data_IF_975157697871
#
_entry.id   IF_975157697871
#
_cell.length_a   1.000
_cell.length_b   1.000
_cell.length_c   1.000
_cell.angle_alpha   90.00
_cell.angle_beta   90.00
_cell.angle_gamma   90.00
#
_symmetry.space_group_name_H-M   'P 1'
#
loop_
_entity.id
_entity.type
_entity.pdbx_description
1 polymer ?
#
# COMPACT_ATOMS: atom_id res chain seq x y z
N UNK A 1 -16.11 16.79 9.02
CA UNK A 1 -15.49 15.17 8.38
C UNK A 1 -14.41 15.66 8.08
N UNK A 2 -14.01 16.59 7.30
CA UNK A 2 -12.25 17.06 6.80
C UNK A 2 -11.91 16.89 8.37
N UNK A 3 -12.25 18.02 8.98
CA UNK A 3 -11.58 18.13 10.54
C UNK A 3 -11.18 16.80 11.43
N UNK A 4 -11.99 16.24 10.98
CA UNK A 4 -12.23 14.60 11.98
C UNK A 4 -10.46 13.47 11.26
N UNK A 5 -10.68 14.19 10.14
CA UNK A 5 -10.27 13.11 9.19
C UNK A 5 -8.43 13.61 9.68
N UNK A 6 -8.07 14.72 9.53
CA UNK A 6 -6.66 15.32 9.31
C UNK A 6 -5.88 14.53 10.55
N UNK A 7 -6.31 15.08 12.18
CA UNK A 7 -5.66 14.47 12.91
C UNK A 7 -5.81 13.89 13.23
N UNK A 8 -6.75 12.66 12.66
CA UNK A 8 -6.80 11.60 12.65
C UNK A 8 -5.68 10.61 12.06
N UNK A 9 -5.34 11.25 10.65
CA UNK A 9 -4.61 11.06 9.89
C UNK A 9 -3.13 10.74 10.40
N UNK A 10 -2.69 11.94 10.67
CA UNK A 10 -1.28 12.35 11.11
C UNK A 10 -1.14 11.03 12.33
N UNK A 11 -1.70 11.05 13.52
CA UNK A 11 -1.40 9.43 14.27
C UNK A 11 -1.55 8.49 13.92
N UNK A 12 -2.50 8.02 13.10
CA UNK A 12 -2.74 7.04 12.38
C UNK A 12 -1.29 6.89 11.36
N UNK A 13 -1.04 7.47 11.04
CA UNK A 13 0.44 8.23 9.81
C UNK A 13 1.60 7.69 10.58
N UNK A 14 1.87 7.71 11.88
CA UNK A 14 2.72 7.93 12.65
C UNK A 14 2.93 6.57 13.12
N UNK A 15 2.07 5.78 13.61
CA UNK A 15 1.66 4.59 13.86
C UNK A 15 1.69 3.78 12.53
N UNK A 16 1.73 3.87 11.54
CA UNK A 16 1.86 2.86 10.22
C UNK A 16 3.11 2.93 9.96
N UNK A 17 3.89 4.22 9.58
CA UNK A 17 5.23 4.19 9.56
C UNK A 17 6.17 3.61 10.45
N UNK A 18 5.92 3.61 12.13
CA UNK A 18 6.22 2.89 12.84
C UNK A 18 6.57 1.32 12.87
N UNK A 19 5.37 1.16 12.75
CA UNK A 19 4.88 -0.26 11.76
C UNK A 19 5.93 -0.68 10.65
N UNK A 20 5.88 -0.40 9.62
CA UNK A 20 6.55 -0.31 8.76
C UNK A 20 8.14 -0.14 8.68
N UNK A 21 8.26 0.34 9.49
CA UNK A 21 10.21 0.24 9.64
C UNK A 21 10.23 -0.38 10.84
N UNK A 22 9.39 -1.51 11.62
CA UNK A 22 9.59 -2.76 12.21
C UNK A 22 9.82 -3.68 11.50
N UNK A 23 8.96 -3.86 10.00
CA UNK A 23 8.83 -4.99 9.39
C UNK A 23 10.18 -4.63 8.26
N UNK A 24 11.20 -3.25 8.29
CA UNK A 24 12.15 -3.73 7.37
C UNK A 24 12.80 -4.45 8.08
N UNK A 25 13.35 -4.61 9.21
CA UNK A 25 14.09 -5.10 10.04
C UNK A 25 14.29 -6.60 9.68
N UNK A 26 12.78 -7.16 9.43
CA UNK A 26 12.68 -8.61 8.95
C UNK A 26 13.23 -8.81 7.84
N UNK A 27 12.60 -7.86 6.98
CA UNK A 27 13.60 -8.39 5.50
C UNK A 27 14.69 -7.76 5.30
N UNK A 28 15.80 -7.30 6.21
CA UNK A 28 17.03 -6.93 5.29
C UNK A 28 18.01 -7.84 4.76
N UNK A 29 17.86 -9.01 5.95
CA UNK A 29 18.78 -9.84 5.07
C UNK A 29 17.85 -11.37 4.60
N UNK A 30 16.73 -11.09 3.94
CA UNK A 30 15.93 -12.18 3.27
C UNK A 30 16.12 -11.75 1.89
N UNK A 31 16.55 -13.10 1.34
CA UNK A 31 16.06 -13.02 0.06
C UNK A 31 14.95 -13.23 -0.65
N UNK A 32 14.41 -13.15 -1.97
CA UNK A 32 13.06 -13.20 -2.63
C UNK A 32 13.12 -14.68 -2.45
N UNK A 33 13.92 -15.52 -2.67
CA UNK A 33 13.87 -16.90 -2.98
C UNK A 33 13.36 -17.67 -1.69
N UNK A 34 13.74 -16.99 -0.38
CA UNK A 34 13.44 -17.20 0.92
C UNK A 34 12.01 -16.78 1.19
N UNK A 35 11.79 -15.67 0.62
CA UNK A 35 9.84 -15.35 0.59
C UNK A 35 9.24 -16.41 0.08
N UNK A 36 9.41 -17.14 -1.37
CA UNK A 36 9.00 -17.94 -1.85
C UNK A 36 8.83 -18.89 -0.92
N UNK A 37 9.89 -19.60 -0.39
CA UNK A 37 9.65 -20.53 0.52
C UNK A 37 9.11 -20.64 1.19
N UNK A 38 9.31 -19.67 2.16
CA UNK A 38 8.04 -19.50 3.24
C UNK A 38 6.61 -19.59 2.82
N UNK A 39 5.88 -19.12 1.97
CA UNK A 39 5.49 -19.08 0.90
C UNK A 39 4.83 -19.52 -0.58
N UNK A 40 4.57 -20.83 -0.54
CA UNK A 40 4.59 -20.81 -2.45
C UNK A 40 3.66 -20.72 -2.98
N UNK A 41 2.24 -19.36 -2.27
CA UNK A 41 1.58 -19.27 -2.96
C UNK A 41 1.51 -17.72 -3.32
N UNK A 42 2.76 -16.88 -3.27
CA UNK A 42 2.74 -15.82 -3.02
C UNK A 42 2.54 -15.45 -4.35
N UNK A 43 2.16 -15.83 -5.31
CA UNK A 43 1.98 -15.48 -6.75
C UNK A 43 -0.02 -15.04 -6.73
N UNK A 44 -0.11 -15.98 -5.72
CA UNK A 44 -2.10 -16.36 -5.79
C UNK A 44 -2.41 -14.99 -5.47
N UNK A 45 -1.31 -14.61 -4.48
CA UNK A 45 -1.76 -13.63 -3.01
C UNK A 45 -1.48 -12.25 -3.20
N UNK A 46 -0.42 -12.19 -4.46
CA UNK A 46 0.11 -10.53 -4.56
C UNK A 46 0.21 -10.42 -5.83
N UNK A 47 -1.34 -10.98 -6.22
CA UNK A 47 -1.40 -10.83 -7.82
C UNK A 47 -2.97 -10.10 -7.85
N UNK A 48 -3.21 -8.93 -8.85
CA UNK A 48 -4.55 -8.94 -8.92
C UNK A 48 -4.75 -8.42 -10.19
N UNK A 49 -5.98 -9.06 -10.64
CA UNK A 49 -6.44 -9.91 -11.98
C UNK A 49 -7.23 -7.60 -12.31
N UNK A 50 -6.70 -7.30 -13.35
CA UNK A 50 -7.28 -6.48 -13.91
C UNK A 50 -7.61 -6.40 -14.92
N UNK A 51 -8.58 -7.45 -15.80
CA UNK A 51 -9.01 -7.89 -17.50
C UNK A 51 -8.50 -6.49 -18.53
N UNK A 52 -7.15 -6.50 -19.18
CA UNK A 52 -6.96 -7.69 -19.48
C UNK A 52 -5.46 -7.86 -18.80
N UNK A 53 -5.17 -7.31 -18.14
CA UNK A 53 -3.62 -6.74 -17.42
C UNK A 53 -4.03 -7.94 -16.07
N UNK A 54 -2.90 -7.91 -14.97
CA UNK A 54 -2.61 -8.39 -14.32
C UNK A 54 -1.15 -8.31 -13.80
N UNK A 55 -1.47 -7.39 -12.73
CA UNK A 55 -0.50 -6.72 -11.23
C UNK A 55 -0.06 -7.94 -10.31
N UNK A 56 1.49 -8.18 -10.94
CA UNK A 56 2.13 -9.01 -10.02
C UNK A 56 2.97 -8.52 -9.24
N UNK A 57 3.05 -8.53 -8.22
CA UNK A 57 4.22 -7.93 -7.25
C UNK A 57 4.42 -9.28 -6.33
N UNK A 58 4.34 -10.34 -6.32
CA UNK A 58 4.77 -11.07 -5.96
C UNK A 58 6.25 -11.23 -5.67
N UNK A 59 7.41 -10.53 -7.15
CA UNK A 59 8.54 -10.94 -6.18
C UNK A 59 9.08 -9.13 -6.26
N UNK A 60 7.95 -8.49 -5.21
CA UNK A 60 8.65 -7.24 -4.36
C UNK A 60 9.03 -8.17 -3.15
N UNK A 61 9.48 -7.16 -2.27
CA UNK A 61 9.97 -7.59 -0.57
C UNK A 61 8.74 -7.34 -0.16
N UNK A 62 7.79 -7.91 -0.30
CA UNK A 62 6.66 -8.34 0.39
C UNK A 62 5.53 -9.43 1.29
N UNK A 63 5.11 -9.10 2.58
CA UNK A 63 4.40 -10.48 3.26
C UNK A 63 3.14 -9.78 3.57
N UNK A 64 2.01 -10.49 3.97
CA UNK A 64 0.97 -9.96 3.76
C UNK A 64 1.17 -8.43 4.97
N UNK A 65 1.69 -8.76 6.11
CA UNK A 65 1.50 -7.66 7.17
C UNK A 65 2.29 -6.58 6.37
N UNK A 66 3.20 -6.64 5.70
CA UNK A 66 3.41 -5.41 4.50
C UNK A 66 2.91 -5.26 3.99
N UNK A 67 2.25 -5.79 3.21
CA UNK A 67 0.89 -5.15 2.29
C UNK A 67 -0.06 -4.34 3.20
N UNK A 68 -0.41 -5.13 4.35
CA UNK A 68 -1.57 -4.20 5.35
C UNK A 68 -1.08 -3.35 5.47
N UNK A 69 -0.20 -3.05 6.01
CA UNK A 69 0.29 -1.69 6.47
C UNK A 69 0.20 -0.70 5.59
N UNK A 70 0.65 -1.05 3.89
CA UNK A 70 1.03 0.14 3.07
C UNK A 70 -0.08 0.37 2.86
N UNK A 71 -1.30 -0.55 2.72
CA UNK A 71 -2.62 0.07 2.64
C UNK A 71 -3.32 0.96 3.63
N UNK A 72 -2.78 0.52 5.12
CA UNK A 72 -3.05 1.78 5.63
C UNK A 72 -2.65 2.73 5.99
N UNK A 73 -1.63 2.43 5.47
CA UNK A 73 -0.58 4.38 4.93
C UNK A 73 -1.71 4.83 3.67
N UNK A 74 -2.14 4.00 2.66
CA UNK A 74 -2.66 5.08 1.74
C UNK A 74 -4.14 5.16 2.29
N UNK A 75 -4.44 4.47 3.15
CA UNK A 75 -5.69 4.96 3.85
C UNK A 75 -5.97 6.45 4.88
N UNK A 76 -4.54 6.60 5.42
CA UNK A 76 -4.16 7.37 6.13
C UNK A 76 -3.91 8.79 5.54
N UNK A 77 -3.72 8.25 4.12
CA UNK A 77 -3.35 9.42 3.36
C UNK A 77 -4.56 10.03 2.52
N UNK A 78 -5.21 9.75 2.56
CA UNK A 78 -7.12 9.70 1.71
C UNK A 78 -6.50 9.23 0.42
N UNK A 79 -5.95 8.16 0.43
CA UNK A 79 -5.62 8.13 -1.52
C UNK A 79 -7.31 8.09 -2.31
N UNK A 80 -7.94 7.73 -1.44
CA UNK A 80 -9.24 7.55 -2.68
C UNK A 80 -9.78 8.80 -2.88
N UNK A 81 -9.90 9.68 -1.67
CA UNK A 81 -10.34 11.00 -2.41
C UNK A 81 -9.38 11.61 -3.31
N UNK A 82 -8.07 11.78 -3.40
CA UNK A 82 -7.59 11.88 -4.52
C UNK A 82 -7.72 11.59 -5.16
N UNK A 83 -7.79 10.04 -5.55
CA UNK A 83 -7.77 9.67 -7.22
C UNK A 83 -9.10 9.75 -7.39
N UNK A 84 -10.26 10.27 -6.79
CA UNK A 84 -11.39 10.78 -7.08
C UNK A 84 -11.51 11.85 -7.33
N UNK A 85 -11.10 12.76 -6.71
CA UNK A 85 -10.56 14.37 -7.30
C UNK A 85 -9.51 14.42 -8.51
N UNK A 86 -8.94 13.53 -8.49
CA UNK A 86 -8.06 13.20 -10.11
C UNK A 86 -8.73 13.23 -11.36
N UNK A 87 -10.37 12.39 -11.35
CA UNK A 87 -10.58 11.90 -12.22
C UNK A 87 -11.91 12.79 -12.61
N UNK A 88 -12.50 14.24 -11.33
CA UNK A 88 -13.28 15.02 -11.45
C UNK A 88 -12.85 16.59 -12.08
N UNK A 89 -13.61 17.05 -12.38
CA UNK A 89 -12.97 18.52 -12.70
C UNK A 89 -12.23 19.18 -12.22
N UNK A 90 -12.51 18.78 -10.81
CA UNK A 90 -11.92 19.55 -9.96
C UNK A 90 -9.86 19.49 -10.25
N UNK A 91 -9.58 18.68 -9.98
CA UNK A 91 -7.89 18.76 -10.72
C UNK A 91 -7.53 18.97 -11.97
N UNK A 92 -8.20 18.14 -12.74
CA UNK A 92 -8.02 17.59 -14.01
C UNK A 92 -8.30 19.13 -14.99
N UNK A 93 -8.77 19.64 -14.77
CA UNK A 93 -8.99 21.10 -14.97
C UNK A 93 -8.16 21.99 -14.41
N UNK A 94 -7.20 22.24 -14.13
CA UNK A 94 -5.82 22.74 -13.53
C UNK A 94 -5.64 23.07 -14.70
N UNK A 95 -4.99 22.09 -15.51
CA UNK A 95 -4.28 22.03 -16.57
C UNK A 95 -5.04 22.16 -17.42
N UNK A 96 -6.07 22.63 -18.34
CA UNK A 96 -6.57 23.00 -18.95
C UNK A 96 -6.81 24.23 -19.15
#
# INVERSE_FOLDING_TARGET
MAVKTQPYAVQNLDSVLGSLHSLKTEFENKHLTELFAEDPQRFEKFSVPLEPVVFDFSKHRVNQPVVKNLVQWAQTQDLASWIKRLFSTEIGRAHV
#
